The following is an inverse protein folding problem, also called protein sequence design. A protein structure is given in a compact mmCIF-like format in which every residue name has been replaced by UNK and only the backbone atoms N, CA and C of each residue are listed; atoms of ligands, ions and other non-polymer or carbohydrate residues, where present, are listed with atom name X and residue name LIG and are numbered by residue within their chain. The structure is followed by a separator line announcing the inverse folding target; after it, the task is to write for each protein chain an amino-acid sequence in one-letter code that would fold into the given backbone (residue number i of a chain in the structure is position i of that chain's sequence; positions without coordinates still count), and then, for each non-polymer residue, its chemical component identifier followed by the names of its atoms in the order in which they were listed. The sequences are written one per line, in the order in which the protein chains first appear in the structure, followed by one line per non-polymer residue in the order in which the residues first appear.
data_IF_122421392813
#
_entry.id   IF_122421392813
#
_cell.length_a   1.000
_cell.length_b   1.000
_cell.length_c   1.000
_cell.angle_alpha   90.00
_cell.angle_beta   90.00
_cell.angle_gamma   90.00
#
_symmetry.space_group_name_H-M   'P 1'
#
loop_
_entity.id
_entity.type
_entity.pdbx_description
1 polymer ?
#
# COMPACT_ATOMS: atom_id res chain seq x y z
N UNK A 1 -25.43 17.61 -4.40
CA UNK A 1 -24.89 16.47 -3.60
C UNK A 1 -23.76 16.63 -4.10
N UNK A 2 -22.76 17.43 -2.63
CA UNK A 2 -21.55 17.55 -2.37
C UNK A 2 -20.81 16.39 -1.88
N UNK A 3 -20.09 15.51 -3.14
CA UNK A 3 -18.75 14.48 -3.27
C UNK A 3 -17.61 15.61 -2.84
N UNK A 4 -17.48 15.61 -1.20
CA UNK A 4 -16.05 15.96 -0.86
C UNK A 4 -15.20 14.87 -0.25
N UNK A 5 -14.70 14.36 -1.25
CA UNK A 5 -14.52 13.19 -0.74
C UNK A 5 -13.13 13.40 0.20
N UNK A 6 -13.78 13.54 1.78
CA UNK A 6 -12.40 13.68 2.37
C UNK A 6 -11.25 12.36 2.31
N UNK A 7 -9.92 13.22 2.71
CA UNK A 7 -9.05 12.37 2.83
C UNK A 7 -9.20 11.08 3.94
N UNK A 8 -9.58 11.21 4.96
CA UNK A 8 -9.67 10.18 5.52
C UNK A 8 -10.86 9.05 5.67
N UNK A 9 -11.80 9.31 4.65
CA UNK A 9 -12.53 8.24 3.82
C UNK A 9 -11.93 7.53 3.19
N UNK A 10 -10.60 8.31 2.26
CA UNK A 10 -9.92 7.41 1.55
C UNK A 10 -8.77 6.52 2.01
N UNK A 11 -8.57 7.53 2.82
CA UNK A 11 -7.51 6.04 3.91
C UNK A 11 -8.40 4.81 4.47
N UNK A 12 -9.61 5.09 5.06
CA UNK A 12 -9.92 3.94 5.40
C UNK A 12 -10.56 2.76 3.99
N UNK A 13 -11.24 3.46 3.01
CA UNK A 13 -11.36 2.31 1.95
C UNK A 13 -10.15 1.60 1.54
N UNK A 14 -8.56 2.48 1.57
CA UNK A 14 -7.57 2.05 1.46
C UNK A 14 -7.02 1.11 2.20
N UNK A 15 -7.20 1.15 3.44
CA UNK A 15 -7.22 0.11 4.70
C UNK A 15 -8.18 -1.14 4.66
N UNK A 16 -8.85 -0.55 3.97
CA UNK A 16 -10.25 -2.20 4.30
C UNK A 16 -9.56 -2.89 3.15
N UNK A 17 -9.32 -2.20 1.73
CA UNK A 17 -8.92 -2.86 0.72
C UNK A 17 -7.00 -3.27 0.94
N UNK A 18 -6.36 -2.90 1.41
CA UNK A 18 -5.04 -3.39 1.68
C UNK A 18 -5.14 -4.56 3.05
N UNK A 19 -6.11 -4.84 4.05
CA UNK A 19 -6.45 -5.52 5.08
C UNK A 19 -6.14 -7.15 4.19
N UNK A 20 -7.19 -7.03 2.49
CA UNK A 20 -6.78 -7.96 1.90
C UNK A 20 -5.53 -8.81 1.77
N UNK A 21 -4.32 -7.36 1.57
CA UNK A 21 -3.06 -7.54 0.91
C UNK A 21 -2.30 -7.94 1.99
N UNK A 22 -2.23 -7.72 3.15
CA UNK A 22 -1.61 -7.90 4.35
C UNK A 22 -1.60 -9.17 5.01
N UNK A 23 -2.12 -10.12 4.75
CA UNK A 23 -1.93 -11.35 5.49
C UNK A 23 -0.65 -12.31 4.04
N UNK A 24 -1.10 -11.61 2.93
CA UNK A 24 0.08 -12.00 1.92
C UNK A 24 1.51 -11.33 1.92
N UNK A 25 1.32 -10.50 2.17
CA UNK A 25 2.43 -9.34 2.70
C UNK A 25 3.67 -9.85 4.01
N UNK A 26 2.72 -10.46 4.76
CA UNK A 26 2.97 -10.88 5.87
C UNK A 26 3.96 -11.81 6.16
N UNK A 27 2.84 -13.06 5.21
CA UNK A 27 4.16 -13.86 4.84
C UNK A 27 4.95 -13.56 4.11
N UNK A 28 5.16 -13.40 3.05
CA UNK A 28 6.25 -12.28 2.69
C UNK A 28 7.63 -11.76 3.31
N UNK A 29 7.32 -11.74 4.55
CA UNK A 29 7.87 -11.11 5.59
C UNK A 29 7.91 -9.63 5.64
N UNK A 30 6.81 -8.87 5.04
CA UNK A 30 6.68 -7.72 4.44
C UNK A 30 5.57 -6.91 5.13
N UNK A 31 5.20 -5.74 5.40
CA UNK A 31 4.25 -5.22 5.29
C UNK A 31 3.77 -3.67 4.81
N UNK A 32 2.86 -3.19 4.40
CA UNK A 32 3.01 -1.67 4.15
C UNK A 32 1.54 -1.20 4.93
N UNK A 33 2.59 0.36 4.83
CA UNK A 33 1.59 1.25 5.69
C UNK A 33 1.05 2.84 4.59
N UNK A 34 0.02 3.18 4.85
CA UNK A 34 -0.56 4.85 3.93
C UNK A 34 0.50 5.48 4.56
N UNK A 35 1.02 6.20 4.10
CA UNK A 35 1.78 7.31 5.03
C UNK A 35 0.77 8.66 4.36
N UNK A 36 0.37 8.40 3.23
CA UNK A 36 -0.17 9.86 2.62
C UNK A 36 -1.23 9.67 1.47
N UNK A 37 -1.94 10.44 0.93
CA UNK A 37 -2.59 10.51 -0.10
C UNK A 37 -2.64 11.86 -0.37
N UNK A 38 -2.43 12.30 -1.66
CA UNK A 38 -2.43 13.34 -2.58
C UNK A 38 -3.28 13.74 -3.32
N UNK A 39 -4.36 14.91 -3.49
CA UNK A 39 -5.37 15.43 -4.13
C UNK A 39 -5.56 14.61 -5.52
N UNK A 40 -4.45 13.91 -5.89
CA UNK A 40 -4.66 13.26 -7.43
C UNK A 40 -4.73 12.10 -7.55
N UNK A 41 -5.79 11.54 -6.29
CA UNK A 41 -5.53 10.27 -5.62
C UNK A 41 -4.63 8.94 -5.67
N UNK A 42 -3.37 9.62 -5.94
CA UNK A 42 -2.14 8.80 -5.56
C UNK A 42 -2.34 8.58 -3.97
N UNK A 43 -1.96 7.35 -4.17
CA UNK A 43 -1.56 6.59 -2.39
C UNK A 43 0.16 6.44 -2.21
N UNK A 44 0.50 7.26 -1.43
CA UNK A 44 1.89 7.13 -1.02
C UNK A 44 1.63 6.20 0.24
N UNK A 45 2.73 5.01 0.26
CA UNK A 45 2.88 3.96 0.96
C UNK A 45 4.29 3.63 1.06
N UNK A 46 4.52 3.01 2.82
CA UNK A 46 5.96 2.63 2.82
C UNK A 46 6.07 1.37 3.39
N UNK A 47 7.04 0.91 2.62
CA UNK A 47 7.15 -0.90 2.71
C UNK A 47 7.86 -1.23 4.09
N UNK A 48 7.35 -1.75 5.03
CA UNK A 48 7.76 -2.24 6.20
C UNK A 48 8.45 -3.63 6.36
N UNK A 49 9.22 -4.01 6.95
CA UNK A 49 9.58 -5.53 6.88
C UNK A 49 10.69 -6.04 5.95
N UNK A 50 11.09 -6.94 6.05
CA UNK A 50 12.34 -7.61 4.88
C UNK A 50 12.77 -7.28 3.85
N UNK A 51 11.53 -6.77 2.83
CA UNK A 51 11.65 -5.97 1.50
C UNK A 51 12.79 -5.44 1.56
N UNK A 52 13.31 -4.60 2.68
CA UNK A 52 13.97 -3.57 2.32
C UNK A 52 15.47 -4.16 2.08
N UNK A 53 15.30 -5.07 2.45
CA UNK A 53 16.91 -6.08 2.33
C UNK A 53 16.81 -7.39 1.64
N UNK A 54 15.81 -7.52 0.65
CA UNK A 54 15.56 -8.77 -0.63
C UNK A 54 16.40 -7.87 -1.57
N UNK A 55 17.38 -8.53 -1.29
CA UNK A 55 18.45 -8.49 -2.74
C UNK A 55 17.88 -9.33 -4.02
N UNK A 56 16.82 -9.19 -3.77
CA UNK A 56 15.89 -10.05 -5.14
C UNK A 56 15.84 -8.70 -5.96
N UNK A 57 16.77 -7.86 -7.14
CA UNK A 57 16.74 -7.18 -7.81
C UNK A 57 15.21 -6.78 -8.19
N UNK A 58 14.66 -5.10 -8.04
CA UNK A 58 13.70 -4.51 -8.28
C UNK A 58 12.37 -4.83 -9.97
N UNK A 59 13.46 -5.78 -10.61
CA UNK A 59 13.10 -6.14 -11.91
C UNK A 59 12.17 -7.14 -12.05
N UNK A 60 12.40 -8.38 -10.61
CA UNK A 60 11.11 -9.66 -10.95
C UNK A 60 9.60 -8.99 -10.61
N UNK A 61 9.64 -8.36 -9.31
CA UNK A 61 8.42 -7.92 -9.14
C UNK A 61 7.45 -6.99 -10.06
N UNK A 62 8.01 -6.44 -10.76
CA UNK A 62 7.27 -5.50 -11.94
C UNK A 62 6.51 -6.41 -13.19
N UNK A 63 7.43 -7.93 -13.35
CA UNK A 63 6.39 -8.50 -14.10
C UNK A 63 5.25 -9.45 -13.42
N UNK A 64 4.87 -9.26 -12.55
CA UNK A 64 3.34 -9.93 -11.42
C UNK A 64 2.34 -9.02 -10.94
N UNK A 65 2.77 -8.13 -11.35
CA UNK A 65 1.47 -6.84 -11.29
C UNK A 65 0.88 -6.37 -12.33
#
# INVERSE_FOLDING_TARGET
MSVTTTKEELIAQVDAALDDVRPHLAADGGNVEVVDITDDHIVQVKWLGNCQNCSMTVMTMKAGL
#
